data_IF_020612243115
#
_entry.id   IF_020612243115
#
_cell.length_a   1.000
_cell.length_b   1.000
_cell.length_c   1.000
_cell.angle_alpha   90.00
_cell.angle_beta   90.00
_cell.angle_gamma   90.00
#
_symmetry.space_group_name_H-M   'P 1'
#
loop_
_entity.id
_entity.type
_entity.pdbx_description
1 polymer ?
#
# COMPACT_ATOMS: atom_id res chain seq x y z
N UNK A 1 25.34 -19.33 -1.82
CA UNK A 1 25.18 -18.16 -1.03
C UNK A 1 26.58 -17.36 -1.29
N UNK A 2 25.85 -16.14 -1.83
CA UNK A 2 26.87 -15.36 -1.89
C UNK A 2 27.50 -14.65 -1.05
N UNK A 3 28.84 -14.55 -0.81
CA UNK A 3 29.91 -13.89 -0.43
C UNK A 3 29.11 -12.46 0.22
N UNK A 4 29.32 -12.28 1.59
CA UNK A 4 28.58 -10.85 2.14
C UNK A 4 30.12 -9.78 1.36
N UNK A 5 29.18 -8.77 0.88
CA UNK A 5 30.01 -7.61 0.48
C UNK A 5 30.80 -7.51 1.92
N UNK A 6 32.27 -6.52 2.00
CA UNK A 6 32.89 -6.14 3.20
C UNK A 6 32.17 -4.63 3.19
N UNK A 7 31.35 -4.15 2.17
CA UNK A 7 31.25 -3.01 2.45
C UNK A 7 29.59 -2.75 2.81
N UNK A 8 29.39 -1.83 3.96
CA UNK A 8 28.34 -2.04 4.68
C UNK A 8 26.30 -1.46 4.58
N UNK A 9 26.02 -2.08 4.06
CA UNK A 9 24.50 -1.76 3.47
C UNK A 9 24.22 -0.32 2.82
N UNK A 10 24.10 0.68 4.08
CA UNK A 10 23.79 2.07 3.82
C UNK A 10 24.91 2.62 2.69
N UNK A 11 26.23 2.21 2.87
CA UNK A 11 27.29 2.75 1.56
C UNK A 11 26.93 2.06 0.39
N UNK A 12 26.18 0.64 0.03
CA UNK A 12 25.92 0.18 -1.19
C UNK A 12 24.86 0.43 -1.70
N UNK A 13 23.42 1.17 -1.12
CA UNK A 13 22.34 1.61 -1.51
C UNK A 13 22.91 3.46 -2.04
N UNK A 14 23.31 3.73 -1.18
CA UNK A 14 23.78 5.58 -1.46
C UNK A 14 24.78 5.41 -2.39
N UNK A 15 25.60 4.39 -2.90
CA UNK A 15 26.67 4.43 -4.47
C UNK A 15 25.72 4.02 -5.34
N UNK A 16 24.71 3.09 -5.13
CA UNK A 16 23.64 2.93 -6.21
C UNK A 16 22.54 4.00 -6.48
N UNK A 17 22.65 4.46 -5.75
CA UNK A 17 21.40 5.72 -5.67
C UNK A 17 22.16 6.70 -5.99
N UNK A 18 23.51 7.33 -6.17
CA UNK A 18 24.53 8.09 -6.63
C UNK A 18 24.04 8.25 -7.97
N UNK A 19 24.68 6.93 -8.91
CA UNK A 19 24.54 6.21 -9.83
C UNK A 19 22.95 6.35 -10.77
N UNK A 20 21.84 6.41 -10.02
CA UNK A 20 20.68 6.53 -10.62
C UNK A 20 20.30 7.75 -10.41
N UNK A 21 20.53 8.57 -9.63
CA UNK A 21 20.10 10.11 -9.64
C UNK A 21 20.66 10.92 -10.81
N UNK A 22 21.82 10.19 -11.99
CA UNK A 22 22.21 10.90 -12.56
C UNK A 22 22.02 10.33 -13.74
N UNK A 23 20.46 9.89 -13.80
CA UNK A 23 19.60 9.62 -14.73
C UNK A 23 20.38 9.03 -16.44
N UNK A 24 21.69 8.69 -16.46
CA UNK A 24 22.07 8.00 -17.49
C UNK A 24 23.63 9.14 -17.75
N UNK A 25 23.47 10.10 -17.02
CA UNK A 25 24.55 11.06 -17.19
C UNK A 25 25.75 10.77 -17.15
N UNK A 26 25.78 9.86 -15.78
CA UNK A 26 26.78 9.60 -15.37
C UNK A 26 27.45 8.09 -15.44
N UNK A 27 28.89 7.93 -16.21
CA UNK A 27 29.10 6.57 -16.60
C UNK A 27 29.50 5.64 -14.81
N UNK A 28 29.16 4.33 -14.73
CA UNK A 28 30.13 3.71 -13.71
C UNK A 28 31.38 4.31 -13.49
N UNK A 29 32.52 4.24 -14.38
CA UNK A 29 33.96 4.67 -14.48
C UNK A 29 33.41 5.56 -13.38
N UNK A 30 33.14 7.38 -14.14
CA UNK A 30 32.87 8.16 -13.03
C UNK A 30 32.64 8.45 -11.52
N UNK A 31 31.47 7.07 -11.18
CA UNK A 31 31.05 6.81 -10.06
C UNK A 31 31.96 6.20 -9.10
N UNK A 32 32.65 5.27 -9.66
CA UNK A 32 33.61 4.22 -9.21
C UNK A 32 34.66 5.07 -8.57
N UNK A 33 35.19 6.06 -9.47
CA UNK A 33 36.50 7.10 -9.21
C UNK A 33 35.80 8.05 -7.99
N UNK A 34 34.84 8.53 -7.60
CA UNK A 34 34.29 9.43 -6.35
C UNK A 34 34.44 8.31 -4.90
N UNK A 35 33.73 6.89 -5.19
CA UNK A 35 33.35 6.13 -4.68
C UNK A 35 34.22 5.15 -4.25
N UNK A 36 35.47 4.93 -4.47
CA UNK A 36 36.76 4.05 -4.47
C UNK A 36 36.73 2.81 -4.47
N UNK A 37 35.23 2.05 -5.47
CA UNK A 37 34.94 0.65 -5.39
C UNK A 37 34.92 0.37 -7.00
N UNK A 38 35.31 -1.34 -6.83
CA UNK A 38 35.55 -2.09 -8.52
C UNK A 38 34.22 -1.94 -9.15
N UNK A 39 34.17 -1.01 -10.66
CA UNK A 39 33.06 -1.44 -11.42
C UNK A 39 31.95 -2.05 -11.46
N UNK A 40 32.89 -3.70 -11.10
CA UNK A 40 31.70 -4.81 -11.36
C UNK A 40 31.06 -4.71 -10.27
N UNK A 41 31.93 -4.86 -9.35
CA UNK A 41 30.84 -4.36 -7.39
C UNK A 41 29.57 -3.27 -7.52
N UNK A 42 29.77 -1.99 -8.37
CA UNK A 42 29.03 -1.29 -8.24
C UNK A 42 27.91 -1.40 -9.26
N UNK A 43 28.10 -2.21 -10.14
CA UNK A 43 27.42 -2.64 -11.06
C UNK A 43 25.97 -3.49 -10.29
N UNK A 44 27.02 -4.66 -9.77
CA UNK A 44 26.36 -5.53 -8.71
C UNK A 44 25.53 -4.69 -7.91
N UNK A 45 25.55 -4.03 -7.34
CA UNK A 45 24.68 -3.00 -6.34
C UNK A 45 23.22 -2.47 -6.95
N UNK A 46 23.94 -1.86 -8.17
CA UNK A 46 22.58 -1.24 -9.03
C UNK A 46 21.74 -2.14 -9.90
N UNK A 47 22.07 -3.14 -10.11
CA UNK A 47 20.92 -4.13 -10.53
C UNK A 47 20.37 -5.22 -9.06
N UNK A 48 20.90 -5.17 -7.84
CA UNK A 48 20.20 -5.80 -6.49
C UNK A 48 19.32 -4.67 -6.38
N UNK A 49 19.42 -3.40 -6.25
CA UNK A 49 18.89 -2.36 -6.19
C UNK A 49 17.79 -2.54 -7.21
N UNK A 50 17.69 -2.99 -8.30
CA UNK A 50 16.77 -2.44 -9.42
C UNK A 50 16.04 -3.79 -9.32
N UNK A 51 15.98 -4.48 -9.22
CA UNK A 51 15.61 -6.24 -8.81
C UNK A 51 14.86 -5.34 -7.29
N UNK A 52 15.41 -5.03 -6.02
CA UNK A 52 14.54 -4.52 -5.55
C UNK A 52 13.44 -3.65 -5.40
N UNK A 53 13.62 -2.39 -6.27
CA UNK A 53 12.80 -1.93 -6.76
C UNK A 53 11.60 -2.12 -7.52
N UNK A 54 12.05 -2.84 -8.46
CA UNK A 54 10.46 -3.57 -9.33
C UNK A 54 9.71 -4.80 -8.26
N UNK A 55 10.23 -5.29 -7.49
CA UNK A 55 9.54 -6.20 -6.44
C UNK A 55 8.46 -5.59 -5.67
N UNK A 56 9.37 -4.43 -4.89
CA UNK A 56 8.55 -3.15 -3.97
C UNK A 56 7.12 -2.95 -4.38
N UNK A 57 7.58 -1.72 -5.83
CA UNK A 57 6.31 -1.42 -6.83
C UNK A 57 5.57 -2.44 -7.18
N UNK A 58 6.01 -3.43 -7.40
CA UNK A 58 4.78 -4.83 -7.85
C UNK A 58 4.37 -5.14 -6.65
N UNK A 59 4.89 -4.85 -5.02
CA UNK A 59 4.21 -5.83 -4.15
C UNK A 59 2.64 -4.15 -3.72
N UNK A 60 3.23 -2.65 -4.08
CA UNK A 60 2.46 -1.44 -3.93
C UNK A 60 1.05 -1.36 -4.53
N UNK A 61 1.27 -2.16 -5.73
CA UNK A 61 0.54 -2.29 -6.55
C UNK A 61 -0.30 -2.94 -6.53
N UNK A 62 -0.53 -4.42 -5.97
CA UNK A 62 -1.39 -5.52 -5.53
C UNK A 62 -1.75 -4.53 -4.17
N UNK A 63 -1.09 -4.44 -3.11
CA UNK A 63 -1.62 -3.92 -2.19
C UNK A 63 -2.88 -2.52 -2.28
N UNK A 64 -2.46 -1.53 -3.15
CA UNK A 64 -3.55 -0.53 -3.67
C UNK A 64 -5.13 -1.14 -4.01
N UNK A 65 -4.51 -2.25 -4.83
CA UNK A 65 -5.58 -2.64 -5.45
C UNK A 65 -6.54 -4.01 -4.68
N UNK A 66 -5.67 -4.62 -3.88
CA UNK A 66 -6.57 -5.43 -2.35
C UNK A 66 -7.04 -4.07 -1.79
N UNK A 67 -6.63 -3.29 -1.06
CA UNK A 67 -7.37 -1.73 -0.72
C UNK A 67 -8.81 -1.35 -1.22
N UNK A 68 -9.02 -0.71 -2.74
CA UNK A 68 -9.93 -0.47 -3.26
C UNK A 68 -11.19 -1.57 -3.60
N UNK A 69 -10.57 -2.55 -3.50
CA UNK A 69 -11.47 -4.10 -3.70
C UNK A 69 -12.05 -3.82 -2.22
N UNK A 70 -11.29 -4.26 -1.31
CA UNK A 70 -12.21 -3.39 0.42
C UNK A 70 -12.70 -2.74 0.52
N UNK A 71 -12.40 -1.43 0.12
CA UNK A 71 -13.30 -0.44 -0.02
C UNK A 71 -14.69 -0.27 -0.20
N UNK A 72 -14.68 -1.08 -1.76
CA UNK A 72 -15.87 -1.01 -2.74
C UNK A 72 -16.56 -2.28 -1.80
N UNK A 73 -16.14 -3.27 -1.14
CA UNK A 73 -17.04 -4.15 -0.66
C UNK A 73 -17.70 -3.39 0.51
N UNK A 74 -16.89 -2.89 1.35
CA UNK A 74 -17.55 -2.44 2.74
C UNK A 74 -18.66 -1.40 2.35
N UNK A 75 -18.26 -0.25 1.37
CA UNK A 75 -19.24 0.30 0.58
C UNK A 75 -20.57 0.11 0.60
N UNK A 76 -20.92 -1.47 -0.57
CA UNK A 76 -22.06 -1.98 -0.75
C UNK A 76 -22.52 -2.51 0.55
N UNK A 77 -21.67 -3.12 1.72
CA UNK A 77 -22.23 -3.65 2.75
C UNK A 77 -22.51 -2.31 3.68
N UNK A 78 -22.30 -1.25 4.02
CA UNK A 78 -22.76 0.03 4.28
C UNK A 78 -24.12 0.35 3.80
N UNK A 79 -23.97 0.44 2.68
CA UNK A 79 -25.24 1.08 2.03
C UNK A 79 -26.52 -0.30 2.15
N UNK A 80 -26.34 -1.35 2.31
CA UNK A 80 -27.27 -2.69 2.80
C UNK A 80 -28.21 -3.03 4.08
N UNK A 81 -27.03 -2.32 4.80
CA UNK A 81 -27.21 -2.30 6.55
C UNK A 81 -27.88 -0.81 6.83
N UNK A 82 -27.66 0.34 5.90
CA UNK A 82 -28.52 1.82 5.79
C UNK A 82 -29.93 1.40 5.74
N UNK A 83 -29.92 0.34 4.38
CA UNK A 83 -31.51 0.39 4.17
C UNK A 83 -32.17 -0.63 4.90
N UNK A 84 -31.56 -1.36 5.72
CA UNK A 84 -31.98 -2.44 6.58
C UNK A 84 -32.29 -1.17 8.22
N UNK A 85 -31.81 -0.54 8.46
CA UNK A 85 -31.88 0.14 9.37
C UNK A 85 -33.41 1.02 9.07
N UNK A 86 -33.80 1.21 8.56
CA UNK A 86 -34.48 2.66 8.07
C UNK A 86 -35.74 1.80 7.88
N UNK A 87 -35.84 0.48 7.50
CA UNK A 87 -36.71 -0.37 7.09
C UNK A 87 -37.31 -0.85 8.88
N UNK A 88 -36.33 -1.41 9.36
CA UNK A 88 -36.59 -1.55 10.96
C UNK A 88 -37.20 -0.24 11.59
N UNK A 89 -36.65 0.77 11.54
CA UNK A 89 -37.18 2.64 12.22
C UNK A 89 -38.38 2.47 11.82
N UNK A 90 -38.70 2.32 10.77
CA UNK A 90 -40.06 2.26 10.20
C UNK A 90 -40.96 1.50 10.91
N UNK A 91 -40.95 0.06 10.90
CA UNK A 91 -41.44 -1.01 11.58
C UNK A 91 -41.75 -0.58 13.33
N UNK A 92 -40.90 0.06 13.81
CA UNK A 92 -40.85 0.46 15.04
C UNK A 92 -41.59 1.84 15.05
N UNK A 93 -41.84 2.52 14.49
CA UNK A 93 -42.58 3.54 14.39
C UNK A 93 -44.28 3.46 14.41
N UNK A 94 -44.49 2.18 13.76
CA UNK A 94 -45.74 1.77 13.01
C UNK A 94 -45.82 0.91 14.11
N UNK A 95 -45.51 -0.15 15.42
CA UNK A 95 -45.71 -0.65 15.88
C UNK A 95 -45.62 0.39 17.75
N UNK A 96 -45.12 1.63 17.99
CA UNK A 96 -45.40 2.69 18.86
C UNK A 96 -46.32 3.23 18.29
N UNK A 97 -46.94 3.59 17.26
CA UNK A 97 -48.43 4.15 16.80
C UNK A 97 -49.60 3.28 17.50
N UNK A 98 -49.32 2.08 17.41
CA UNK A 98 -50.69 1.00 17.38
C UNK A 98 -50.24 0.61 18.75
N UNK A 99 -49.43 0.92 20.18
CA UNK A 99 -49.05 0.88 21.37
C UNK A 99 -49.65 1.96 21.55
N UNK A 100 -49.83 2.95 21.38
CA UNK A 100 -50.40 3.82 21.80
C UNK A 100 -51.49 4.20 21.48
N UNK A 101 -52.52 3.58 20.12
CA UNK A 101 -53.55 3.47 20.14
C UNK A 101 -54.76 2.52 21.06
N UNK A 102 -53.87 1.36 20.81
CA UNK A 102 -54.50 0.52 22.15
C UNK A 102 -54.40 1.01 23.45
N UNK A 103 -53.49 1.53 23.66
CA UNK A 103 -53.67 2.51 25.41
C UNK A 103 -54.52 3.37 25.39
N UNK A 104 -54.93 4.03 24.60
CA UNK A 104 -56.10 4.90 24.60
C UNK A 104 -57.22 4.52 24.99
N UNK A 105 -57.52 3.26 24.06
CA UNK A 105 -59.29 2.52 23.74
C UNK A 105 -58.90 1.62 25.31
N UNK A 106 -57.78 0.97 25.74
CA UNK A 106 -58.18 0.53 27.37
C UNK A 106 -58.40 1.40 28.62
N UNK A 107 -58.89 2.98 28.03
CA UNK A 107 -58.48 3.85 28.95
C UNK A 107 -60.34 4.20 29.28
#
# INVERSE_FOLDING_TARGET
MGRKSPYPVEFRNDAAALYRAAGGKRTYAAVVADVGVTGETLRSWVRQADEHAGRDHGREDQTEQSRDEELARLRAENGRLRKEEKEWELEREILRRAAASFAKEMK
#
